data_IF_105150851257
#
_entry.id   IF_105150851257
#
_cell.length_a   1.000
_cell.length_b   1.000
_cell.length_c   1.000
_cell.angle_alpha   90.00
_cell.angle_beta   90.00
_cell.angle_gamma   90.00
#
_symmetry.space_group_name_H-M   'P 1'
#
loop_
_entity.id
_entity.type
_entity.pdbx_description
1 polymer ?
#
# COMPACT_ATOMS: atom_id res chain seq x y z
N UNK A 1 12.06 -10.81 28.17
CA UNK A 1 12.46 -10.00 27.35
C UNK A 1 12.32 -10.11 25.56
N UNK A 2 13.02 -11.61 25.33
CA UNK A 2 12.55 -11.79 23.65
C UNK A 2 11.21 -11.48 23.30
N UNK A 3 10.19 -12.02 23.66
CA UNK A 3 8.84 -11.56 23.27
C UNK A 3 8.49 -10.07 22.90
N UNK A 4 9.00 -9.15 24.38
CA UNK A 4 8.40 -7.84 23.97
C UNK A 4 9.37 -6.87 22.67
N UNK A 5 10.62 -7.46 22.54
CA UNK A 5 11.72 -7.32 21.63
C UNK A 5 11.35 -7.95 20.11
N UNK A 6 10.61 -8.87 19.80
CA UNK A 6 10.05 -9.43 18.69
C UNK A 6 8.82 -8.91 17.97
N UNK A 7 8.30 -8.31 19.31
CA UNK A 7 6.75 -7.78 19.11
C UNK A 7 7.28 -6.30 18.70
N UNK A 8 8.08 -5.52 18.89
CA UNK A 8 8.70 -4.17 18.56
C UNK A 8 9.31 -4.06 17.36
N UNK A 9 9.81 -5.29 17.18
CA UNK A 9 10.55 -5.22 15.93
C UNK A 9 8.92 -5.79 14.75
N UNK A 10 8.42 -6.18 14.51
CA UNK A 10 7.32 -6.51 13.84
C UNK A 10 6.47 -4.96 13.75
N UNK A 11 5.97 -4.75 14.80
CA UNK A 11 5.45 -3.50 14.27
C UNK A 11 6.18 -2.18 14.92
N UNK A 12 7.22 -2.44 14.53
CA UNK A 12 8.45 -0.92 14.24
C UNK A 12 7.43 0.33 14.20
N UNK A 13 6.92 0.65 13.04
CA UNK A 13 6.22 1.76 12.62
C UNK A 13 5.23 1.82 13.84
N UNK A 14 4.80 1.35 14.25
CA UNK A 14 3.44 1.44 14.85
C UNK A 14 4.14 2.23 16.69
N UNK A 15 5.67 1.24 16.95
CA UNK A 15 6.42 1.90 17.95
C UNK A 15 7.13 3.08 18.13
N UNK A 16 7.71 3.67 16.58
CA UNK A 16 8.35 4.95 16.15
C UNK A 16 6.84 6.02 16.08
N UNK A 17 6.01 5.73 15.68
CA UNK A 17 4.75 6.85 15.61
C UNK A 17 4.09 7.05 17.08
N UNK A 18 4.22 6.21 17.80
CA UNK A 18 3.61 6.31 19.21
C UNK A 18 5.04 7.28 19.46
N UNK A 19 6.42 7.26 19.93
CA UNK A 19 6.88 7.56 20.29
C UNK A 19 7.21 8.96 19.99
N UNK A 20 7.26 9.00 18.64
CA UNK A 20 7.26 10.66 17.65
C UNK A 20 6.05 11.49 18.40
N UNK A 21 4.71 10.45 18.79
CA UNK A 21 3.25 11.52 18.97
C UNK A 21 4.00 12.33 21.08
N UNK A 22 4.59 10.89 20.95
CA UNK A 22 4.78 11.19 22.91
C UNK A 22 5.57 12.34 22.96
N UNK A 23 6.69 12.28 21.91
CA UNK A 23 7.74 13.48 21.96
C UNK A 23 7.30 14.45 21.44
N UNK A 24 6.73 14.93 20.79
CA UNK A 24 5.36 16.00 20.34
C UNK A 24 4.56 16.73 21.42
N UNK A 25 4.07 15.73 21.82
CA UNK A 25 2.76 15.66 23.09
C UNK A 25 3.99 16.33 24.21
N UNK A 26 4.54 16.22 24.34
CA UNK A 26 5.88 16.62 25.78
C UNK A 26 6.14 18.25 25.19
N UNK A 27 6.03 18.99 23.65
CA UNK A 27 6.13 20.70 23.40
C UNK A 27 4.88 20.87 23.08
N UNK A 28 3.90 20.18 22.74
CA UNK A 28 2.41 20.25 22.82
C UNK A 28 1.40 19.53 23.68
N UNK A 29 1.39 19.86 25.02
CA UNK A 29 0.76 19.79 26.08
C UNK A 29 -1.00 19.04 25.55
N UNK A 30 -1.70 18.03 25.80
CA UNK A 30 -2.93 17.22 25.33
C UNK A 30 -3.90 18.57 25.41
N UNK A 31 -4.54 19.13 24.82
CA UNK A 31 -6.13 20.31 25.14
C UNK A 31 -6.68 19.52 23.97
N UNK A 32 -8.11 19.92 24.38
CA UNK A 32 -9.14 20.24 23.58
C UNK A 32 -8.71 19.71 22.13
N UNK A 33 -7.98 20.52 21.84
CA UNK A 33 -7.79 20.46 20.47
C UNK A 33 -7.42 19.31 19.46
N UNK A 34 -6.62 18.30 20.35
CA UNK A 34 -6.75 17.09 20.42
C UNK A 34 -7.27 16.36 19.32
N UNK A 35 -8.73 16.44 19.89
CA UNK A 35 -10.14 16.03 19.14
C UNK A 35 -9.95 15.90 17.75
N UNK A 36 -9.52 17.19 17.19
CA UNK A 36 -9.62 17.54 16.10
C UNK A 36 -8.60 16.85 15.22
N UNK A 37 -7.49 16.35 15.60
CA UNK A 37 -6.11 16.21 15.08
C UNK A 37 -7.00 14.47 13.89
N UNK A 38 -7.80 13.57 14.64
CA UNK A 38 -8.08 12.27 14.04
C UNK A 38 -9.37 12.81 12.76
N UNK A 39 -8.93 12.21 11.71
CA UNK A 39 -9.99 11.99 11.01
C UNK A 39 -10.64 10.50 10.66
N UNK A 40 -11.40 10.47 11.81
CA UNK A 40 -12.53 9.24 12.00
C UNK A 40 -13.13 9.20 10.52
N UNK A 41 -13.28 9.52 9.80
CA UNK A 41 -14.10 9.33 8.10
C UNK A 41 -12.84 8.74 7.72
N UNK A 42 -11.42 9.03 7.43
CA UNK A 42 -10.45 8.31 6.89
C UNK A 42 -10.71 6.47 8.00
N UNK A 43 -10.45 6.35 9.38
CA UNK A 43 -10.10 5.52 9.97
C UNK A 43 -11.31 4.66 9.90
N UNK A 44 -12.66 5.09 9.70
CA UNK A 44 -13.47 4.15 9.72
C UNK A 44 -13.53 3.62 8.41
N UNK A 45 -13.31 4.11 7.28
CA UNK A 45 -13.34 3.85 5.79
C UNK A 45 -12.16 2.71 5.59
N UNK A 46 -11.02 3.34 6.34
CA UNK A 46 -9.85 1.92 5.97
C UNK A 46 -10.23 0.78 7.18
N UNK A 47 -10.62 1.19 8.01
CA UNK A 47 -10.55 -0.21 8.80
C UNK A 47 -12.37 -1.08 7.90
N UNK A 48 -13.06 -0.17 6.94
CA UNK A 48 -14.10 -1.21 6.62
C UNK A 48 -13.32 -1.63 4.90
N UNK A 49 -12.28 -0.99 4.52
CA UNK A 49 -11.76 -1.42 3.65
C UNK A 49 -10.76 -2.69 3.86
N UNK A 50 -10.20 -2.76 5.55
CA UNK A 50 -9.23 -3.61 5.79
C UNK A 50 -9.82 -5.19 5.73
N UNK A 51 -11.43 -4.79 6.71
CA UNK A 51 -12.07 -6.03 7.02
C UNK A 51 -12.73 -6.72 6.11
N UNK A 52 -13.59 -6.39 5.35
CA UNK A 52 -13.60 -6.81 4.39
C UNK A 52 -12.52 -7.45 3.15
N UNK A 53 -11.50 -6.71 3.06
CA UNK A 53 -10.70 -6.90 2.31
C UNK A 53 -9.97 -8.64 2.78
N UNK A 54 -9.76 -8.93 4.25
CA UNK A 54 -9.42 -9.72 5.09
C UNK A 54 -10.14 -10.96 4.80
N UNK A 55 -11.56 -10.65 5.04
CA UNK A 55 -12.63 -12.02 4.63
C UNK A 55 -12.24 -12.21 3.17
N UNK A 56 -12.26 -11.50 2.32
CA UNK A 56 -12.26 -11.70 0.66
C UNK A 56 -10.89 -12.85 0.62
N UNK A 57 -9.58 -12.92 1.21
CA UNK A 57 -8.48 -13.09 1.54
C UNK A 57 -8.53 -14.62 2.25
N UNK A 58 -9.31 -14.40 3.12
CA UNK A 58 -9.34 -15.67 3.65
C UNK A 58 -9.82 -16.82 3.18
N UNK A 59 -10.96 -16.75 2.14
CA UNK A 59 -11.75 -17.51 1.09
C UNK A 59 -11.28 -17.59 -0.11
N UNK A 60 -9.57 -17.28 -0.35
CA UNK A 60 -8.80 -17.65 -1.30
C UNK A 60 -8.94 -17.41 -2.50
N UNK A 61 -10.10 -16.21 -2.70
CA UNK A 61 -10.68 -15.72 -3.89
C UNK A 61 -9.47 -15.75 -5.03
N UNK A 62 -8.69 -14.68 -4.30
CA UNK A 62 -7.48 -14.13 -5.11
C UNK A 62 -6.46 -15.13 -5.52
N UNK A 63 -6.36 -16.58 -4.62
CA UNK A 63 -5.67 -17.44 -4.84
C UNK A 63 -6.17 -18.54 -6.24
N UNK A 64 -7.15 -18.29 -6.01
CA UNK A 64 -7.60 -19.13 -7.07
C UNK A 64 -8.26 -18.60 -8.50
N UNK A 65 -8.21 -17.33 -8.34
CA UNK A 65 -7.98 -16.02 -9.37
C UNK A 65 -6.74 -16.11 -10.35
N UNK A 66 -6.16 -16.34 -9.33
CA UNK A 66 -4.18 -16.27 -9.59
C UNK A 66 -3.62 -17.52 -10.47
N UNK A 67 -4.49 -18.68 -10.11
CA UNK A 67 -3.54 -19.99 -10.34
C UNK A 67 -4.17 -20.40 -11.53
N UNK A 68 -5.57 -20.01 -12.39
CA UNK A 68 -6.14 -19.74 -13.42
C UNK A 68 -5.09 -18.93 -14.52
N UNK A 69 -5.26 -17.63 -14.16
CA UNK A 69 -4.56 -17.10 -15.05
C UNK A 69 -2.70 -17.52 -15.35
N UNK A 70 -2.17 -17.90 -14.21
CA UNK A 70 -1.18 -18.71 -14.36
C UNK A 70 -0.82 -19.82 -15.26
N UNK A 71 -2.09 -20.95 -15.22
CA UNK A 71 -1.87 -21.97 -15.88
C UNK A 71 -2.27 -21.79 -17.29
N UNK A 72 -2.70 -20.63 -17.66
CA UNK A 72 -2.61 -19.87 -19.39
C UNK A 72 -1.61 -19.46 -19.71
N UNK A 73 -0.50 -19.82 -19.43
CA UNK A 73 0.98 -19.78 -19.89
C UNK A 73 1.60 -20.75 -19.76
N UNK A 74 3.03 -20.85 -20.44
CA UNK A 74 3.60 -22.15 -20.54
C UNK A 74 4.93 -21.61 -20.76
N UNK A 75 5.78 -20.25 -20.59
CA UNK A 75 6.64 -19.71 -20.45
C UNK A 75 6.93 -19.34 -19.13
N UNK A 76 8.27 -18.99 -18.75
CA UNK A 76 8.87 -18.19 -17.11
C UNK A 76 8.11 -16.97 -17.30
N UNK A 77 8.78 -15.98 -19.17
CA UNK A 77 8.06 -15.02 -19.03
C UNK A 77 6.49 -14.46 -18.63
N UNK A 78 5.67 -15.90 -19.01
CA UNK A 78 4.21 -15.87 -19.41
C UNK A 78 3.61 -15.52 -18.00
N UNK A 79 4.57 -16.30 -17.41
CA UNK A 79 4.00 -16.72 -15.99
C UNK A 79 4.11 -15.26 -15.14
N UNK A 80 5.43 -15.67 -15.26
CA UNK A 80 6.31 -14.07 -14.19
C UNK A 80 5.24 -13.00 -14.30
N UNK A 81 5.37 -12.56 -15.46
CA UNK A 81 4.50 -11.42 -16.33
C UNK A 81 2.73 -11.38 -15.78
N UNK A 82 2.29 -12.63 -15.50
CA UNK A 82 0.86 -12.96 -15.47
C UNK A 82 0.73 -12.87 -13.75
N UNK A 83 2.12 -13.43 -13.03
CA UNK A 83 2.19 -12.85 -11.90
C UNK A 83 2.17 -11.39 -11.22
N UNK A 84 2.87 -10.88 -12.25
CA UNK A 84 3.15 -9.08 -11.42
C UNK A 84 1.24 -8.90 -11.99
N UNK A 85 0.90 -8.72 -12.93
CA UNK A 85 -0.33 -8.27 -13.37
C UNK A 85 -1.39 -8.29 -12.50
N UNK A 86 -1.54 -9.79 -12.26
CA UNK A 86 -2.41 -9.78 -11.04
C UNK A 86 -1.67 -9.08 -9.93
N UNK A 87 -0.80 -9.15 -8.97
CA UNK A 87 -0.65 -8.48 -8.15
C UNK A 87 -1.06 -6.82 -8.71
N UNK A 88 -0.77 -6.08 -9.97
CA UNK A 88 -1.24 -4.88 -10.21
C UNK A 88 -2.45 -4.89 -10.34
N UNK A 89 -3.30 -5.65 -10.36
CA UNK A 89 -5.29 -5.88 -10.21
C UNK A 89 -5.56 -6.39 -9.27
N UNK A 90 -5.06 -6.54 -7.92
CA UNK A 90 -4.85 -7.19 -7.25
C UNK A 90 -5.23 -5.81 -6.15
N UNK A 91 -3.91 -4.84 -6.13
CA UNK A 91 -3.54 -3.89 -5.87
C UNK A 91 -4.38 -2.42 -5.80
N UNK A 92 -5.34 -2.68 -6.76
CA UNK A 92 -6.47 -1.59 -7.30
C UNK A 92 -7.69 -1.93 -6.23
N UNK A 93 -7.48 -3.08 -5.58
CA UNK A 93 -8.80 -3.99 -5.05
C UNK A 93 -8.37 -3.97 -3.17
N UNK A 94 -7.34 -4.28 -3.52
CA UNK A 94 -7.14 -4.90 -1.83
C UNK A 94 -5.99 -3.47 -1.79
N UNK A 95 -5.65 -3.43 -0.55
CA UNK A 95 -4.44 -2.43 0.05
C UNK A 95 -3.03 -3.07 -0.96
N UNK A 96 -2.06 -2.29 -0.48
CA UNK A 96 -0.58 -3.08 -1.56
C UNK A 96 -0.05 -3.63 -0.51
N UNK A 97 -0.01 -3.88 0.62
CA UNK A 97 0.59 -4.98 1.39
C UNK A 97 0.17 -6.06 1.37
N UNK A 98 -1.96 -5.85 1.28
CA UNK A 98 -2.67 -7.15 1.34
C UNK A 98 -2.18 -8.16 -0.16
N UNK A 99 -2.02 -7.12 -1.05
CA UNK A 99 -1.87 -7.80 -2.56
C UNK A 99 -0.23 -8.45 -2.16
N UNK A 100 0.55 -8.11 -1.85
CA UNK A 100 1.85 -8.46 -1.74
C UNK A 100 2.09 -9.77 -1.01
N UNK A 101 0.94 -9.61 0.67
CA UNK A 101 1.14 -10.73 1.29
C UNK A 101 0.46 -12.13 0.89
N UNK A 102 -1.01 -11.69 -0.42
CA UNK A 102 -1.74 -12.36 -1.27
C UNK A 102 -0.41 -13.37 -2.21
N UNK A 103 0.31 -12.35 -2.95
CA UNK A 103 0.70 -12.39 -4.62
C UNK A 103 1.96 -13.04 -4.15
N UNK A 104 3.07 -12.48 -3.31
CA UNK A 104 4.37 -12.89 -3.09
C UNK A 104 4.44 -14.63 -2.88
N UNK A 105 3.25 -14.98 -2.09
CA UNK A 105 3.97 -16.46 -1.49
C UNK A 105 3.33 -17.24 -2.83
N UNK A 106 2.62 -16.98 -3.20
CA UNK A 106 1.83 -17.68 -4.77
C UNK A 106 3.12 -17.77 -5.60
N UNK A 107 4.28 -16.45 -6.02
CA UNK A 107 4.97 -16.58 -6.74
C UNK A 107 6.48 -17.07 -6.61
N UNK A 108 6.58 -17.00 -5.38
CA UNK A 108 7.50 -18.43 -4.69
C UNK A 108 7.31 -19.63 -5.16
N UNK A 109 5.72 -19.70 -4.49
CA UNK A 109 5.07 -21.58 -5.10
C UNK A 109 5.54 -21.71 -6.24
N UNK A 110 5.11 -20.66 -7.32
CA UNK A 110 5.15 -21.26 -8.88
C UNK A 110 6.34 -20.94 -9.38
N UNK A 111 7.66 -20.39 -8.88
CA UNK A 111 9.17 -20.75 -9.03
C UNK A 111 9.62 -21.57 -8.28
N UNK A 112 9.48 -22.51 -7.15
CA UNK A 112 9.80 -23.53 -6.46
C UNK A 112 9.77 -24.39 -7.12
N UNK A 113 8.09 -24.65 -7.28
CA UNK A 113 7.53 -25.91 -7.99
C UNK A 113 8.36 -26.37 -9.54
N UNK A 114 8.63 -25.37 -10.40
CA UNK A 114 9.16 -25.61 -11.62
C UNK A 114 10.85 -24.93 -11.70
N UNK A 115 11.51 -24.66 -10.41
CA UNK A 115 12.87 -24.91 -10.16
C UNK A 115 13.49 -23.40 -10.96
N UNK A 116 12.23 -22.61 -11.08
CA UNK A 116 12.94 -21.20 -11.29
C UNK A 116 13.20 -20.52 -10.26
N UNK A 117 13.54 -20.63 -9.06
CA UNK A 117 13.95 -19.78 -7.66
C UNK A 117 14.93 -18.53 -8.02
N UNK A 118 15.62 -18.77 -9.06
CA UNK A 118 16.72 -17.38 -9.49
C UNK A 118 16.09 -16.49 -9.56
N UNK A 119 14.56 -16.37 -10.21
CA UNK A 119 14.01 -15.29 -10.76
C UNK A 119 13.34 -14.46 -9.62
N UNK A 120 13.33 -15.28 -8.83
CA UNK A 120 12.41 -14.76 -6.92
C UNK A 120 12.71 -13.00 -7.27
N UNK A 121 14.32 -12.52 -6.82
CA UNK A 121 14.48 -11.30 -6.81
C UNK A 121 14.14 -10.29 -7.43
N UNK A 122 13.61 -10.52 -9.20
CA UNK A 122 13.20 -9.33 -10.10
C UNK A 122 11.63 -9.90 -10.03
N UNK A 123 11.50 -10.86 -9.76
CA UNK A 123 9.96 -11.09 -9.66
C UNK A 123 9.04 -10.63 -8.34
N UNK A 124 9.67 -11.04 -7.54
CA UNK A 124 9.39 -10.35 -6.12
C UNK A 124 9.74 -8.66 -6.63
N UNK A 125 10.38 -8.03 -6.80
CA UNK A 125 10.44 -6.36 -7.01
C UNK A 125 9.67 -5.92 -7.87
N UNK A 126 9.45 -6.77 -9.21
CA UNK A 126 7.95 -5.74 -9.82
C UNK A 126 6.86 -6.32 -9.46
N UNK A 127 6.88 -7.46 -8.38
CA UNK A 127 5.61 -7.10 -7.87
C UNK A 127 5.16 -6.20 -6.89
N UNK A 128 6.17 -5.52 -5.88
CA UNK A 128 5.99 -4.68 -5.42
C UNK A 128 6.01 -3.15 -5.54
N UNK A 129 6.96 -3.33 -6.99
CA UNK A 129 6.49 -2.13 -7.70
C UNK A 129 4.54 -1.88 -8.22
N UNK A 130 4.30 -2.93 -8.76
CA UNK A 130 3.12 -3.32 -9.04
C UNK A 130 2.28 -2.95 -7.82
N UNK A 131 2.25 -3.25 -6.94
CA UNK A 131 1.79 -3.28 -5.85
C UNK A 131 1.51 -1.52 -5.49
N UNK A 132 2.78 -1.14 -5.36
CA UNK A 132 2.78 -0.10 -4.82
C UNK A 132 2.32 1.35 -5.83
N UNK A 133 3.14 1.11 -7.56
CA UNK A 133 2.38 2.13 -7.84
C UNK A 133 1.41 2.18 -8.66
N UNK A 134 0.70 0.77 -9.09
CA UNK A 134 -0.55 0.30 -9.88
C UNK A 134 -1.70 0.28 -8.62
N UNK A 135 -1.51 0.50 -7.17
CA UNK A 135 -2.69 0.26 -6.71
C UNK A 135 -2.93 2.04 -6.21
N UNK A 136 -2.20 2.96 -6.69
CA UNK A 136 -2.45 4.35 -6.30
C UNK A 136 -3.30 4.94 -7.15
N UNK A 137 -3.99 4.04 -8.36
CA UNK A 137 -5.04 4.59 -9.28
C UNK A 137 -6.44 4.68 -8.66
N UNK A 138 -6.06 3.94 -7.50
CA UNK A 138 -8.08 3.69 -7.02
C UNK A 138 -7.74 4.68 -5.15
N UNK A 139 -8.85 5.33 -4.99
CA UNK A 139 -8.38 6.15 -3.64
C UNK A 139 -8.36 5.23 -2.39
N UNK A 140 -9.06 3.68 -2.61
CA UNK A 140 -8.92 2.94 -1.56
C UNK A 140 -7.26 1.68 -1.48
N UNK A 141 -6.89 1.56 -3.00
CA UNK A 141 -5.79 1.16 -3.05
C UNK A 141 -4.63 1.06 -2.06
N UNK A 142 -4.51 2.34 -1.87
CA UNK A 142 -3.42 2.79 -0.82
C UNK A 142 -3.95 3.25 0.27
N UNK A 143 -3.62 3.25 1.45
CA UNK A 143 -3.79 4.37 2.60
C UNK A 143 -3.46 5.40 2.49
N UNK A 144 -2.41 6.33 2.00
CA UNK A 144 -1.95 7.41 1.86
C UNK A 144 -3.17 7.90 0.62
N UNK A 145 -3.56 7.14 0.06
CA UNK A 145 -4.62 7.75 -1.12
C UNK A 145 -6.31 8.33 -0.70
N UNK A 146 -6.82 7.34 0.48
CA UNK A 146 -7.53 6.94 0.97
C UNK A 146 -7.58 8.70 2.09
N UNK A 147 -6.66 8.45 2.80
CA UNK A 147 -6.43 9.40 3.70
C UNK A 147 -6.38 10.53 2.61
N UNK A 148 -5.33 11.17 1.72
CA UNK A 148 -5.74 12.73 0.96
C UNK A 148 -6.51 12.60 0.32
N UNK A 149 -7.42 11.86 -0.03
CA UNK A 149 -8.64 11.80 -0.79
C UNK A 149 -9.65 12.24 0.38
N UNK A 150 -9.96 11.40 1.42
CA UNK A 150 -10.76 12.01 2.37
C UNK A 150 -10.67 13.47 2.99
N UNK A 151 -9.41 13.53 3.12
CA UNK A 151 -9.00 14.75 4.01
C UNK A 151 -9.01 16.31 2.96
N UNK A 152 -8.72 16.41 2.03
CA UNK A 152 -8.79 17.02 0.92
C UNK A 152 -10.02 17.08 0.27
N UNK A 153 -10.93 16.23 0.37
CA UNK A 153 -12.24 16.37 -0.15
C UNK A 153 -11.87 16.50 -1.75
N UNK A 154 -11.13 15.61 -2.01
CA UNK A 154 -10.78 15.63 -4.00
C UNK A 154 -12.12 14.91 -4.39
N UNK A 155 -12.76 15.49 -5.80
CA UNK A 155 -14.19 14.73 -5.95
C UNK A 155 -13.01 13.52 -6.95
N UNK A 156 -14.03 12.61 -6.81
CA UNK A 156 -13.45 11.20 -7.32
C UNK A 156 -12.81 11.22 -9.15
N UNK A 157 -13.66 12.16 -9.96
CA UNK A 157 -13.32 12.35 -10.95
C UNK A 157 -11.78 13.09 -11.26
N UNK A 158 -11.68 14.19 -10.11
CA UNK A 158 -10.48 14.57 -10.13
C UNK A 158 -9.17 13.87 -9.41
N UNK A 159 -9.19 12.84 -8.40
CA UNK A 159 -8.38 11.97 -8.32
C UNK A 159 -7.81 11.24 -9.48
N UNK A 160 -8.74 10.44 -10.03
CA UNK A 160 -8.58 9.82 -11.00
C UNK A 160 -7.84 10.46 -12.24
N UNK A 161 -8.34 11.42 -12.18
CA UNK A 161 -7.50 12.80 -13.58
C UNK A 161 -6.21 12.61 -13.27
N UNK A 162 -5.99 12.72 -12.13
CA UNK A 162 -4.33 13.37 -11.73
C UNK A 162 -3.76 11.94 -11.51
N UNK A 163 -4.05 10.54 -10.92
CA UNK A 163 -3.67 9.55 -10.99
C UNK A 163 -3.43 9.01 -11.96
N UNK A 164 -4.21 8.54 -12.89
CA UNK A 164 -3.84 8.55 -14.38
C UNK A 164 -2.65 8.48 -14.95
N UNK A 165 -2.03 9.60 -15.33
CA UNK A 165 -0.64 10.05 -16.18
C UNK A 165 0.70 8.73 -14.98
N UNK A 166 0.74 8.69 -13.80
CA UNK A 166 1.48 8.15 -12.96
C UNK A 166 1.26 6.56 -13.26
N UNK A 167 -0.02 6.69 -12.83
CA UNK A 167 -0.31 4.72 -12.94
C UNK A 167 0.04 4.16 -14.64
N UNK A 168 -0.02 5.07 -15.56
CA UNK A 168 0.32 4.23 -17.40
C UNK A 168 1.79 4.15 -17.00
N UNK A 169 1.98 5.16 -17.09
CA UNK A 169 3.60 5.16 -16.74
C UNK A 169 4.72 4.17 -15.91
N UNK A 170 3.90 4.15 -14.65
CA UNK A 170 4.45 3.31 -13.70
C UNK A 170 3.95 1.50 -14.62
N UNK A 171 2.91 1.51 -14.79
CA UNK A 171 2.53 0.39 -16.30
C UNK A 171 3.28 0.08 -16.77
N UNK A 172 3.45 0.91 -17.82
CA UNK A 172 4.35 0.37 -19.18
C UNK A 172 5.70 0.44 -18.43
N UNK A 173 6.19 0.66 -17.35
CA UNK A 173 7.61 0.90 -16.81
C UNK A 173 7.70 -0.80 -16.37
N UNK A 174 6.83 -1.34 -15.39
CA UNK A 174 6.61 -2.56 -15.18
C UNK A 174 6.72 -3.80 -16.27
N UNK A 175 5.53 -3.52 -17.34
CA UNK A 175 5.60 -4.10 -18.29
C UNK A 175 6.73 -4.61 -19.11
N UNK A 176 7.59 -3.45 -19.47
CA UNK A 176 8.71 -3.62 -20.26
C UNK A 176 9.71 -4.31 -19.53
N UNK A 177 10.00 -4.07 -17.64
CA UNK A 177 10.75 -4.86 -16.84
C UNK A 177 10.61 -6.61 -17.06
N UNK A 178 8.90 -6.93 -17.35
CA UNK A 178 8.77 -7.86 -17.36
C UNK A 178 9.66 -8.74 -18.58
N UNK A 179 9.50 -7.97 -19.73
CA UNK A 179 10.67 -8.46 -20.90
C UNK A 179 11.55 -9.24 -20.36
N UNK A 180 12.69 -8.82 -19.19
CA UNK A 180 13.70 -9.39 -18.97
C UNK A 180 13.56 -10.85 -18.09
N UNK A 181 12.50 -11.28 -18.13
CA UNK A 181 12.40 -12.62 -18.00
C UNK A 181 12.56 -13.76 -18.82
N UNK A 182 13.42 -14.56 -18.93
CA UNK A 182 13.10 -15.64 -20.56
C UNK A 182 12.38 -15.98 -20.79
N UNK A 183 12.44 -17.04 -22.18
CA UNK A 183 11.08 -17.15 -22.81
C UNK A 183 11.46 -18.77 -22.67
N UNK A 184 11.88 -19.35 -21.80
CA UNK A 184 12.37 -20.87 -21.66
C UNK A 184 10.67 -21.21 -21.10
N UNK A 185 10.19 -22.48 -21.37
CA UNK A 185 9.12 -23.36 -21.64
C UNK A 185 9.10 -23.68 -19.76
N UNK A 186 8.13 -23.82 -19.57
CA UNK A 186 7.31 -23.54 -17.92
C UNK A 186 6.02 -24.33 -18.05
N UNK A 187 5.75 -25.98 -17.67
CA UNK A 187 4.75 -26.49 -16.99
C UNK A 187 4.48 -26.05 -15.42
N UNK A 188 3.52 -25.40 -14.87
CA UNK A 188 2.87 -25.06 -13.86
C UNK A 188 2.03 -26.37 -13.34
N UNK A 189 1.89 -27.12 -12.62
CA UNK A 189 1.11 -28.40 -11.86
C UNK A 189 -0.14 -27.65 -11.64
N UNK A 190 -1.29 -28.37 -11.64
CA UNK A 190 -2.58 -27.69 -11.15
C UNK A 190 -2.98 -27.63 -9.71
N UNK A 191 -3.35 -26.66 -9.25
CA UNK A 191 -3.57 -26.62 -7.74
C UNK A 191 -5.57 -26.35 -7.98
N UNK A 192 -5.97 -27.30 -7.16
CA UNK A 192 -7.16 -26.98 -7.16
C UNK A 192 -7.37 -25.95 -5.92
N UNK A 193 -7.83 -24.87 -5.90
CA UNK A 193 -8.64 -23.85 -4.88
C UNK A 193 -10.04 -23.77 -4.49
N UNK A 194 -10.41 -24.70 -3.59
CA UNK A 194 -12.36 -24.42 -4.06
C UNK A 194 -12.34 -23.15 -3.41
N UNK A 195 -12.87 -22.26 -3.86
CA UNK A 195 -14.28 -20.80 -3.38
C UNK A 195 -15.35 -21.17 -2.86
N UNK A 196 -15.96 -21.26 -1.78
CA UNK A 196 -16.95 -20.63 -1.33
C UNK A 196 -17.83 -19.83 -2.03
N UNK A 197 -18.59 -19.84 -2.70
CA UNK A 197 -18.69 -18.82 -4.08
C UNK A 197 -19.83 -17.69 -3.25
N UNK A 198 -20.82 -17.96 -2.20
CA UNK A 198 -21.81 -17.59 -1.30
C UNK A 198 -21.26 -16.68 -0.18
N UNK A 199 -20.33 -17.00 0.04
CA UNK A 199 -19.52 -16.33 0.77
C UNK A 199 -18.53 -15.08 0.33
N UNK A 200 -18.13 -15.37 -0.78
CA UNK A 200 -17.52 -14.33 -1.75
C UNK A 200 -18.52 -13.58 -1.84
N UNK A 201 -19.52 -13.72 -2.65
CA UNK A 201 -20.74 -12.81 -3.21
C UNK A 201 -20.95 -12.08 -2.14
N UNK A 202 -20.82 -12.23 -0.54
CA UNK A 202 -21.79 -11.67 0.55
C UNK A 202 -20.60 -10.64 0.96
N UNK A 203 -19.17 -11.15 0.94
CA UNK A 203 -18.20 -9.93 0.90
C UNK A 203 -17.60 -9.38 -0.10
N UNK A 204 -18.43 -9.60 -1.31
CA UNK A 204 -18.12 -9.21 -2.84
C UNK A 204 -18.93 -7.88 -2.37
N UNK A 205 -20.64 -8.11 -1.95
CA UNK A 205 -21.09 -6.96 -1.61
C UNK A 205 -20.86 -6.09 -0.60
N UNK A 206 -20.43 -6.30 0.35
CA UNK A 206 -19.63 -5.72 1.72
C UNK A 206 -18.60 -4.64 0.75
N UNK A 207 -18.19 -5.28 0.10
CA UNK A 207 -16.51 -4.87 -0.51
C UNK A 207 -17.26 -3.59 -1.46
N UNK A 208 -18.24 -3.83 -2.24
CA UNK A 208 -18.75 -2.56 -2.40
C UNK A 208 -19.36 -1.31 -2.20
N UNK A 209 -19.70 -1.58 -0.59
CA UNK A 209 -20.39 -0.46 0.40
C UNK A 209 -19.28 -0.39 0.79
N UNK A 210 -18.40 -0.77 0.76
CA UNK A 210 -17.01 -0.38 1.78
C UNK A 210 -16.39 0.75 0.45
N UNK A 211 -16.52 0.34 -0.53
CA UNK A 211 -16.06 1.64 -1.59
C UNK A 211 -16.95 2.56 -1.53
N UNK A 212 -18.55 2.25 -1.69
CA UNK A 212 -19.60 3.37 -1.64
C UNK A 212 -19.21 4.20 -0.75
N UNK A 213 -19.10 4.06 0.53
CA UNK A 213 -18.60 4.68 1.60
C UNK A 213 -17.24 6.08 1.50
N UNK A 214 -16.29 5.10 0.56
CA UNK A 214 -14.94 5.62 0.18
C UNK A 214 -15.01 6.68 -0.70
N UNK A 215 -15.89 6.48 -1.70
CA UNK A 215 -16.70 7.44 -2.82
C UNK A 215 -17.44 8.58 -2.63
N UNK A 216 -17.86 8.22 -0.61
CA UNK A 216 -18.80 9.22 -0.16
C UNK A 216 -20.33 9.41 -0.74
N UNK A 217 -20.82 8.22 -1.64
CA UNK A 217 -21.50 7.95 -1.59
C UNK A 217 -22.76 7.23 -1.00
N UNK A 218 -22.05 6.94 0.23
CA UNK A 218 -23.20 6.56 1.41
C UNK A 218 -22.42 7.24 2.31
N UNK A 219 -23.06 7.39 3.85
CA UNK A 219 -22.39 7.89 4.94
C UNK A 219 -21.35 7.32 5.37
N UNK A 220 -20.33 7.13 6.00
CA UNK A 220 -19.64 6.55 6.85
C UNK A 220 -20.03 5.60 7.71
N UNK A 221 -21.15 5.87 8.73
CA UNK A 221 -21.11 5.71 9.86
C UNK A 221 -22.36 4.58 10.12
N UNK A 222 -23.15 4.94 9.30
CA UNK A 222 -24.41 4.01 8.83
C UNK A 222 -23.57 2.46 7.86
N UNK A 223 -22.29 3.44 7.04
CA UNK A 223 -22.11 2.02 6.47
C UNK A 223 -20.73 1.14 6.93
N UNK A 224 -20.07 1.70 8.11
CA UNK A 224 -19.54 1.38 9.06
C UNK A 224 -20.40 -0.22 9.92
N UNK A 225 -21.67 0.39 10.62
CA UNK A 225 -22.39 -0.29 11.22
C UNK A 225 -22.49 -1.43 10.30
N UNK A 226 -22.99 -1.55 9.19
CA UNK A 226 -23.74 -2.49 8.67
C UNK A 226 -22.54 -3.75 8.30
N UNK A 227 -21.20 -2.86 7.65
CA UNK A 227 -20.05 -3.77 7.64
C UNK A 227 -19.63 -4.86 9.02
N UNK A 228 -19.58 -4.25 10.37
CA UNK A 228 -19.38 -4.52 11.38
C UNK A 228 -20.60 -5.33 11.80
N UNK A 229 -21.64 -5.18 11.86
CA UNK A 229 -22.51 -5.96 12.14
C UNK A 229 -22.75 -7.19 11.03
N UNK A 230 -22.62 -7.23 9.83
CA UNK A 230 -22.29 -8.22 9.37
C UNK A 230 -21.16 -9.40 9.16
N UNK A 231 -20.08 -8.73 9.55
CA UNK A 231 -19.00 -9.85 10.14
C UNK A 231 -18.76 -10.08 11.19
N UNK A 232 -19.69 -9.43 12.38
CA UNK A 232 -19.73 -9.66 13.28
C UNK A 232 -20.92 -11.17 13.16
N UNK A 233 -21.90 -11.54 12.74
CA UNK A 233 -22.83 -12.49 12.37
C UNK A 233 -22.22 -13.68 11.38
N UNK A 234 -21.31 -13.16 10.47
CA UNK A 234 -20.86 -14.34 9.49
C UNK A 234 -19.64 -14.22 9.30
N UNK A 235 -18.54 -13.79 9.74
CA UNK A 235 -17.10 -13.95 10.38
C UNK A 235 -16.45 -12.92 11.51
N UNK A 236 -16.87 -13.11 12.90
CA UNK A 236 -16.15 -12.37 13.80
C UNK A 236 -14.60 -12.64 13.58
N UNK A 237 -14.07 -13.60 12.58
CA UNK A 237 -12.29 -14.09 12.74
C UNK A 237 -11.85 -12.69 11.69
N UNK A 238 -12.47 -12.28 10.77
CA UNK A 238 -12.29 -10.82 9.81
C UNK A 238 -12.02 -9.59 10.57
N UNK A 239 -12.94 -9.36 11.63
CA UNK A 239 -12.49 -8.32 12.62
C UNK A 239 -11.36 -8.35 13.43
N UNK A 240 -11.00 -9.96 13.91
CA UNK A 240 -9.73 -10.02 15.02
C UNK A 240 -8.87 -9.61 13.65
N UNK A 241 -8.40 -9.96 12.60
CA UNK A 241 -7.68 -10.45 11.44
C UNK A 241 -7.40 -8.65 10.66
N UNK A 242 -8.19 -7.58 11.30
CA UNK A 242 -8.22 -6.35 10.95
C UNK A 242 -6.06 -5.88 11.36
N UNK A 243 -6.39 -5.29 10.38
CA UNK A 243 -4.67 -4.47 10.97
C UNK A 243 -4.67 -3.30 11.53
N UNK A 244 -4.77 -3.95 12.85
CA UNK A 244 -4.80 -3.10 14.45
C UNK A 244 -3.64 -1.90 14.14
N UNK A 245 -2.32 -2.24 13.84
CA UNK A 245 -1.57 -1.84 13.92
C UNK A 245 -1.04 -0.28 13.22
N UNK A 246 -1.78 -0.96 12.18
CA UNK A 246 -1.81 -0.28 10.86
C UNK A 246 -3.03 1.40 11.60
N UNK A 247 -3.91 1.19 11.75
CA UNK A 247 -5.19 1.89 12.59
C UNK A 247 -4.56 3.21 13.84
N UNK A 248 -3.57 2.18 14.32
CA UNK A 248 -3.16 2.86 15.29
C UNK A 248 -2.08 3.33 14.86
N UNK A 249 -0.85 3.50 13.97
CA UNK A 249 -0.09 3.95 13.67
C UNK A 249 -0.54 5.12 13.24
N UNK A 250 -1.67 4.57 12.00
CA UNK A 250 -2.55 6.24 11.46
C UNK A 250 -2.98 7.32 12.80
N UNK A 251 -3.57 6.40 13.41
CA UNK A 251 -3.89 7.83 14.80
C UNK A 251 -2.69 8.43 15.53
N UNK A 252 -1.37 7.68 16.15
CA UNK A 252 -0.29 8.20 16.49
C UNK A 252 0.02 9.13 15.58
N UNK A 253 0.35 9.00 13.92
CA UNK A 253 0.53 10.35 13.08
C UNK A 253 -0.42 11.17 13.23
N UNK A 254 -1.60 11.42 13.49
CA UNK A 254 -2.40 12.34 13.33
C UNK A 254 -2.43 13.21 14.71
N UNK A 255 -1.75 12.98 15.64
CA UNK A 255 -1.63 13.38 17.27
C UNK A 255 -0.02 13.63 16.76
N UNK A 256 0.74 13.23 15.86
CA UNK A 256 2.43 13.90 15.56
C UNK A 256 2.45 14.81 14.67
N UNK A 257 1.68 14.47 13.66
CA UNK A 257 1.26 15.37 12.89
C UNK A 257 0.49 17.07 12.67
N UNK A 258 -0.49 16.71 13.71
CA UNK A 258 -1.13 17.72 14.54
C UNK A 258 -0.73 18.56 15.85
N UNK A 259 0.42 18.28 16.74
CA UNK A 259 1.34 18.70 17.43
C UNK A 259 2.39 19.79 16.46
N UNK A 260 2.87 19.06 15.75
CA UNK A 260 3.62 19.76 14.62
C UNK A 260 3.66 20.92 13.53
N UNK A 261 2.53 20.82 13.55
CA UNK A 261 1.70 21.76 12.69
C UNK A 261 1.35 23.59 13.84
N UNK A 262 1.23 22.64 15.32
CA UNK A 262 1.06 24.22 15.94
C UNK A 262 2.09 24.41 15.84
N UNK A 263 3.52 24.06 16.56
CA UNK A 263 4.66 24.31 16.33
C UNK A 263 5.42 25.11 15.51
N UNK A 264 5.42 26.37 15.76
CA UNK A 264 5.57 27.41 14.53
C UNK A 264 6.89 27.60 13.94
N UNK A 265 7.88 27.40 14.39
CA UNK A 265 9.21 27.00 13.53
C UNK A 265 9.19 26.27 12.98
N UNK A 266 8.36 24.80 12.75
CA UNK A 266 8.28 23.19 12.40
C UNK A 266 7.13 23.56 11.34
N UNK A 267 6.20 24.56 11.61
CA UNK A 267 5.19 25.07 10.61
C UNK A 267 5.92 25.61 9.21
N UNK A 268 6.73 26.75 9.88
CA UNK A 268 7.77 27.83 8.61
C UNK A 268 8.36 26.96 7.87
N UNK A 269 9.17 25.83 8.36
CA UNK A 269 10.22 25.06 7.86
C UNK A 269 9.39 24.21 6.67
N UNK A 270 8.25 23.35 6.91
CA UNK A 270 7.22 22.64 6.30
C UNK A 270 6.95 23.69 4.83
N UNK A 271 6.32 24.77 5.06
CA UNK A 271 5.61 25.66 4.44
C UNK A 271 6.32 25.60 3.27
N UNK A 272 7.88 26.31 4.21
CA UNK A 272 9.23 26.84 2.93
C UNK A 272 9.66 25.79 2.48
N UNK A 273 10.13 24.71 3.15
CA UNK A 273 10.22 23.13 1.98
C UNK A 273 9.27 22.78 0.54
N UNK A 274 8.14 23.05 1.40
CA UNK A 274 7.25 22.34 0.14
C UNK A 274 7.09 23.46 -0.65
N UNK A 275 7.18 25.05 -0.46
CA UNK A 275 7.26 25.90 -1.81
C UNK A 275 8.23 25.85 -3.22
N UNK A 276 9.15 24.83 -2.89
CA UNK A 276 10.24 24.13 -3.58
C UNK A 276 9.43 23.62 -4.50
N UNK A 277 8.14 22.67 -4.33
CA UNK A 277 7.83 21.61 -5.34
C UNK A 277 7.05 20.67 -4.68
N UNK A 278 5.65 21.34 -3.59
CA UNK A 278 5.22 20.06 -3.37
C UNK A 278 5.37 18.49 -3.83
N UNK A 279 5.04 18.25 -5.09
CA UNK A 279 5.45 17.00 -5.25
C UNK A 279 6.98 15.88 -4.94
N UNK A 280 8.23 16.93 -5.60
CA UNK A 280 9.50 16.78 -5.24
C UNK A 280 9.78 16.41 -3.73
N UNK A 281 9.64 17.58 -2.98
CA UNK A 281 9.51 17.23 -1.42
C UNK A 281 9.18 16.22 -0.86
N UNK A 282 7.78 15.95 -1.28
CA UNK A 282 6.87 14.59 -0.97
C UNK A 282 7.27 13.33 -0.61
N UNK A 283 8.04 12.99 -2.64
CA UNK A 283 9.05 11.76 -2.82
C UNK A 283 9.81 11.99 -2.14
N UNK A 284 10.81 12.91 -1.82
CA UNK A 284 11.48 12.84 -0.81
C UNK A 284 11.72 12.54 0.68
N UNK A 285 10.59 12.91 1.17
CA UNK A 285 10.17 12.56 2.37
C UNK A 285 9.79 11.24 2.62
N UNK A 286 8.76 11.04 1.53
CA UNK A 286 8.95 9.21 1.39
C UNK A 286 10.37 8.65 1.80
N UNK A 287 11.40 9.04 0.84
CA UNK A 287 12.49 8.14 1.30
C UNK A 287 12.86 7.73 3.02
N UNK A 288 12.43 8.92 3.57
CA UNK A 288 13.19 8.85 5.00
C UNK A 288 12.21 8.27 6.02
N UNK A 289 11.06 8.68 5.56
CA UNK A 289 9.70 8.29 6.94
C UNK A 289 8.34 7.44 6.28
N UNK A 290 8.97 6.99 5.02
CA UNK A 290 7.49 6.50 4.44
C UNK A 290 6.75 7.11 3.55
N UNK A 291 5.83 6.44 2.56
CA UNK A 291 4.82 7.49 1.75
C UNK A 291 3.19 7.68 2.84
N UNK A 292 3.26 7.07 3.75
CA UNK A 292 1.76 6.91 4.68
C UNK A 292 2.27 7.84 5.60
N UNK A 293 3.27 7.71 6.48
CA UNK A 293 3.35 9.00 7.45
C UNK A 293 3.91 10.50 6.54
N UNK A 294 4.48 10.41 5.54
CA UNK A 294 4.37 11.36 4.65
C UNK A 294 3.51 12.24 4.55
N UNK A 295 2.33 11.41 3.89
CA UNK A 295 0.91 12.01 3.28
C UNK A 295 0.35 12.58 4.23
N UNK A 296 0.53 11.97 6.01
CA UNK A 296 -0.69 12.35 7.12
C UNK A 296 0.55 14.02 7.41
N UNK A 297 1.72 13.83 7.42
CA UNK A 297 2.57 15.11 7.92
C UNK A 297 2.22 15.84 7.15
N UNK A 298 2.77 16.05 5.82
CA UNK A 298 2.71 17.09 4.90
C UNK A 298 1.69 17.73 4.59
N UNK A 299 0.09 16.76 4.70
CA UNK A 299 -1.01 17.62 4.58
C UNK A 299 -1.44 18.79 5.39
N UNK A 300 -0.50 18.54 6.37
CA UNK A 300 -1.25 19.71 7.26
C UNK A 300 -0.37 21.31 7.15
N UNK A 301 0.87 21.23 5.91
CA UNK A 301 1.47 22.34 5.34
C UNK A 301 1.35 22.87 4.51
N UNK A 302 0.42 22.04 3.53
CA UNK A 302 0.08 22.19 1.82
C UNK A 302 -1.11 22.54 1.66
N UNK A 303 -1.29 23.17 0.39
CA UNK A 303 -3.18 22.78 0.29
C UNK A 303 -3.06 22.38 -1.26
N UNK A 304 -1.43 22.44 -2.13
CA UNK A 304 -1.43 21.36 -3.22
C UNK A 304 -1.60 20.11 -2.73
N UNK A 305 -3.19 19.52 -2.90
CA UNK A 305 -3.93 18.22 -2.86
C UNK A 305 -3.15 17.34 -3.97
N UNK A 306 -2.87 18.02 -4.90
CA UNK A 306 -1.82 17.43 -6.83
C UNK A 306 -0.93 16.98 -6.32
N UNK A 307 0.07 17.82 -6.13
CA UNK A 307 1.66 17.75 -5.98
C UNK A 307 1.44 16.36 -4.74
N UNK A 308 1.07 16.91 -3.53
CA UNK A 308 1.23 15.81 -2.39
C UNK A 308 0.48 14.54 -2.80
N UNK A 309 -0.89 14.27 -3.62
CA UNK A 309 -0.96 13.13 -3.58
C UNK A 309 -0.18 12.12 -4.62
N UNK A 310 0.53 12.62 -5.70
CA UNK A 310 1.19 12.32 -7.24
C UNK A 310 2.53 12.06 -6.04
N UNK A 311 3.16 13.05 -5.40
CA UNK A 311 4.63 12.75 -4.64
C UNK A 311 4.59 11.84 -4.00
N UNK A 312 3.62 11.70 -2.78
CA UNK A 312 3.95 10.39 -1.85
C UNK A 312 3.17 9.23 -2.82
N UNK A 313 2.68 8.66 -4.08
CA UNK A 313 2.48 7.70 -4.45
C UNK A 313 3.55 7.46 -5.04
N UNK A 314 4.49 8.22 -6.51
CA UNK A 314 4.98 7.81 -6.96
C UNK A 314 6.67 7.96 -5.63
N UNK A 315 7.01 8.58 -4.61
CA UNK A 315 7.72 8.38 -3.49
C UNK A 315 7.46 7.21 -3.02
N UNK A 316 6.54 6.17 -3.20
CA UNK A 316 6.86 5.12 -2.44
C UNK A 316 7.55 4.10 -3.30
N UNK A 317 8.37 4.27 -4.68
CA UNK A 317 9.23 3.69 -5.04
C UNK A 317 10.52 4.60 -4.38
N UNK A 318 11.85 3.65 -4.38
CA UNK A 318 13.10 3.63 -3.75
C UNK A 318 13.86 3.50 -3.02
N UNK A 319 13.68 3.77 -1.98
CA UNK A 319 14.38 2.91 -0.85
C UNK A 319 13.51 2.02 -0.19
N UNK A 320 13.72 0.99 0.79
CA UNK A 320 13.09 0.11 1.05
C UNK A 320 11.88 0.60 2.61
N UNK A 321 12.81 2.25 2.84
CA UNK A 321 11.83 2.66 4.24
C UNK A 321 10.96 3.17 3.33
N UNK A 322 10.77 3.70 2.10
CA UNK A 322 9.57 4.04 1.05
C UNK A 322 8.24 3.96 1.46
N UNK A 323 8.43 2.08 1.72
CA UNK A 323 6.97 1.83 1.74
C UNK A 323 7.03 0.87 2.46
N UNK A 324 6.07 0.56 3.40
CA UNK A 324 5.96 -0.74 4.02
C UNK A 324 6.06 -2.06 3.28
N UNK A 325 5.35 -1.98 2.14
CA UNK A 325 5.14 -2.97 1.21
C UNK A 325 6.90 -3.62 0.63
N UNK A 326 7.52 -2.02 0.48
CA UNK A 326 8.93 -2.77 -0.03
C UNK A 326 9.66 -3.46 0.95
N UNK A 327 9.77 -3.13 3.01
CA UNK A 327 10.37 -3.76 3.57
C UNK A 327 9.65 -5.30 3.86
N UNK A 328 8.18 -5.39 3.70
CA UNK A 328 7.62 -6.87 3.37
C UNK A 328 8.08 -7.24 2.39
N UNK A 329 8.06 -7.22 1.48
CA UNK A 329 8.65 -7.98 -0.01
C UNK A 329 10.09 -8.53 0.65
N UNK A 330 10.91 -7.31 1.03
CA UNK A 330 12.63 -7.67 1.32
C UNK A 330 12.52 -8.82 2.57
N UNK A 331 11.91 -9.03 3.63
CA UNK A 331 12.02 -9.74 4.46
C UNK A 331 11.42 -11.09 3.96
N UNK A 332 10.21 -11.54 2.94
CA UNK A 332 9.67 -12.01 2.62
C UNK A 332 10.89 -13.34 1.43
N UNK A 333 11.44 -12.24 1.23
CA UNK A 333 12.43 -12.99 -0.27
C UNK A 333 13.38 -13.28 0.54
N UNK A 334 14.35 -12.77 1.59
CA UNK A 334 15.45 -13.01 2.72
C UNK A 334 14.90 -14.47 3.53
N UNK A 335 13.92 -14.37 3.39
CA UNK A 335 13.48 -15.73 4.48
C UNK A 335 13.09 -16.79 3.06
N UNK A 336 13.14 -16.58 2.41
CA UNK A 336 12.89 -17.86 1.32
C UNK A 336 14.62 -17.90 0.55
N UNK A 337 15.17 -17.08 0.89
CA UNK A 337 16.11 -17.12 -0.34
C UNK A 337 17.48 -16.77 0.86
N UNK A 338 18.57 -17.68 1.53
CA UNK A 338 19.57 -17.21 2.78
C UNK A 338 20.46 -16.88 2.07
N UNK A 339 20.96 -15.51 2.03
CA UNK A 339 22.11 -15.20 1.66
C UNK A 339 21.89 -14.37 0.79
N UNK A 340 20.49 -14.04 0.12
CA UNK A 340 20.28 -13.37 -1.23
C UNK A 340 20.41 -11.63 -1.29
N UNK A 341 19.99 -11.71 0.42
CA UNK A 341 20.05 -10.35 0.76
C UNK A 341 21.12 -9.11 -0.03
N UNK A 342 21.93 -9.33 -0.58
CA UNK A 342 22.48 -8.16 -0.73
C UNK A 342 22.37 -7.80 -2.63
N UNK A 343 21.76 -8.94 -3.24
CA UNK A 343 21.97 -9.62 -4.63
C UNK A 343 20.17 -8.64 -4.62
N UNK A 344 19.44 -8.82 -4.13
CA UNK A 344 18.26 -7.99 -3.38
C UNK A 344 18.29 -6.35 -4.08
N UNK A 345 18.84 -6.27 -2.49
CA UNK A 345 18.80 -4.80 -2.56
C UNK A 345 19.59 -3.89 -3.53
N UNK A 346 20.30 -4.68 -3.86
CA UNK A 346 21.03 -3.82 -5.11
C UNK A 346 20.54 -4.21 -6.36
N UNK A 347 19.84 -5.04 -6.82
CA UNK A 347 18.65 -5.00 -7.77
C UNK A 347 17.29 -3.86 -7.61
N UNK A 348 16.84 -4.38 -6.07
CA UNK A 348 15.71 -3.72 -5.78
C UNK A 348 15.66 -2.01 -5.90
N UNK A 349 17.10 -1.20 -5.39
CA UNK A 349 17.38 0.18 -5.46
C UNK A 349 17.79 0.35 -6.78
N UNK A 350 18.24 -0.09 -7.66
CA UNK A 350 18.69 0.01 -9.14
C UNK A 350 17.28 0.28 -10.16
N UNK A 351 16.18 -0.89 -9.59
CA UNK A 351 14.64 -0.55 -10.71
C UNK A 351 13.99 0.56 -9.70
N UNK A 352 13.87 0.80 -8.38
CA UNK A 352 13.27 1.15 -7.67
C UNK A 352 13.27 2.99 -7.64
N UNK A 353 14.55 3.05 -7.66
CA UNK A 353 15.23 4.38 -8.04
C UNK A 353 15.34 4.77 -9.25
N UNK A 354 15.15 3.88 -10.35
CA UNK A 354 15.21 4.18 -11.81
C UNK A 354 13.68 4.55 -12.43
N UNK A 355 12.92 3.83 -11.28
CA UNK A 355 11.42 4.45 -11.66
C UNK A 355 10.74 5.39 -11.07
N UNK A 356 11.04 5.89 -9.43
CA UNK A 356 11.34 7.00 -8.94
C UNK A 356 11.95 8.45 -9.92
N UNK A 357 13.16 8.04 -10.16
CA UNK A 357 13.29 9.06 -11.59
C UNK A 357 12.92 9.71 -12.58
N UNK A 358 12.16 8.45 -13.29
CA UNK A 358 11.58 8.51 -14.70
C UNK A 358 10.55 9.11 -14.06
N UNK A 359 9.30 8.53 -13.03
CA UNK A 359 8.22 8.98 -12.48
C UNK A 359 8.01 10.39 -12.31
N UNK A 360 8.92 11.28 -11.27
CA UNK A 360 9.41 12.71 -11.20
C UNK A 360 9.89 13.31 -11.83
N UNK A 361 10.68 12.90 -13.55
CA UNK A 361 10.94 13.78 -14.34
C UNK A 361 9.78 13.77 -15.10
N UNK A 362 8.91 12.66 -15.81
CA UNK A 362 8.01 13.00 -16.35
C UNK A 362 6.58 13.48 -15.44
N UNK A 363 6.02 13.37 -14.61
CA UNK A 363 5.56 14.02 -13.81
C UNK A 363 5.08 15.86 -13.92
N UNK A 364 6.91 16.35 -13.38
CA UNK A 364 7.29 17.52 -13.68
C UNK A 364 7.16 18.06 -14.82
N UNK A 365 7.05 17.71 -15.85
CA UNK A 365 6.96 18.15 -17.67
C UNK A 365 4.95 17.80 -17.18
N UNK A 366 4.54 17.30 -16.56
CA UNK A 366 2.85 17.25 -16.67
C UNK A 366 2.40 18.11 -15.94
N UNK A 367 2.82 18.49 -14.82
CA UNK A 367 2.20 19.11 -14.30
C UNK A 367 3.00 21.16 -14.18
#
# INVERSE_FOLDING_TARGET
MHTIRSWCRANAMLVISLLAAAATAFFVPPDSAYLGYYDLKTLSCLFSVLAVVGALRDLDVFSALSQRMVHTFSTVRGVCTALVIITMFGSMLLTNDTALLTFLPLGWFVLSVTGQEKHAALLFILQNCAANLCGMITPFGNPQNLYLFSYYGIPAGTFFSVMLPPFILSTVLILLCCLLFPKDRLTVPEAQVVVDRRRAAVYGGLFCLAVAMVLRLIPYGPGLAVIVLALWFLDRHALKTVDWGLLATFAAFFTFSGNLARMEPVRMLFVRLLSHGTMLISALTCQIISNVPAAILLSRFTQDARGLLVGVNIGGAGTLVASLASLFTFREYTRRVPGGAKHFLILFSAISFAFLAVLLAAMSFLG
#
